data_IF_952716092502
#
_entry.id   IF_952716092502
#
_cell.length_a   1.000
_cell.length_b   1.000
_cell.length_c   1.000
_cell.angle_alpha   90.00
_cell.angle_beta   90.00
_cell.angle_gamma   90.00
#
_symmetry.space_group_name_H-M   'P 1'
#
loop_
_entity.id
_entity.type
_entity.pdbx_description
1 polymer ?
#
# COMPACT_ATOMS: atom_id res chain seq x y z
N UNK A 1 -2.43 -1.70 20.24
CA UNK A 1 -2.57 -1.31 17.90
C UNK A 1 -1.46 -0.03 17.70
N UNK A 2 -0.54 -0.99 16.94
CA UNK A 2 0.31 -0.26 16.15
C UNK A 2 0.15 -0.03 14.93
N UNK A 3 -0.34 1.28 14.31
CA UNK A 3 -0.95 1.64 13.44
C UNK A 3 -0.31 1.82 12.08
N UNK A 4 1.16 1.54 12.55
CA UNK A 4 2.73 1.47 11.48
C UNK A 4 2.83 0.34 11.32
N UNK A 5 2.36 -0.83 11.98
CA UNK A 5 2.69 -2.33 11.58
C UNK A 5 1.72 -3.09 10.14
N UNK A 6 2.28 -3.37 9.29
CA UNK A 6 1.72 -3.26 7.89
C UNK A 6 2.37 -5.42 8.29
N UNK A 7 1.30 -5.78 7.68
CA UNK A 7 1.55 -7.52 7.53
C UNK A 7 1.00 -7.59 6.08
N UNK A 8 2.44 -8.31 5.23
CA UNK A 8 2.31 -8.82 3.71
C UNK A 8 2.90 -10.30 3.53
N UNK A 9 1.42 -11.09 3.39
CA UNK A 9 1.42 -12.55 3.65
C UNK A 9 1.80 -12.87 4.81
N UNK A 10 1.19 -12.45 5.99
CA UNK A 10 1.56 -12.59 7.24
C UNK A 10 3.23 -12.40 7.78
N UNK A 11 4.04 -11.81 6.93
CA UNK A 11 4.92 -10.92 7.57
C UNK A 11 4.79 -9.31 8.13
N UNK A 12 5.27 -9.09 9.64
CA UNK A 12 5.34 -8.23 10.01
C UNK A 12 6.33 -7.02 9.53
N UNK A 13 6.56 -5.75 9.28
CA UNK A 13 6.74 -4.72 9.15
C UNK A 13 6.37 -3.47 9.51
N UNK A 14 7.24 -3.03 10.47
CA UNK A 14 6.97 -1.47 10.80
C UNK A 14 7.36 -0.43 9.90
N UNK A 15 6.34 0.38 9.35
CA UNK A 15 7.42 1.59 8.35
C UNK A 15 6.91 2.76 9.14
N UNK A 16 7.65 3.77 8.19
CA UNK A 16 8.45 5.35 9.26
C UNK A 16 7.05 6.22 8.64
N UNK A 17 6.48 6.24 7.60
CA UNK A 17 4.93 6.75 7.16
C UNK A 17 4.01 6.14 6.28
N UNK A 18 2.53 6.11 7.02
CA UNK A 18 1.97 5.88 5.83
C UNK A 18 0.81 6.52 5.29
N UNK A 19 0.34 6.69 4.54
CA UNK A 19 -0.78 7.88 3.68
C UNK A 19 -1.61 6.73 2.95
N UNK A 20 -2.99 7.12 3.23
CA UNK A 20 -4.33 6.53 2.47
C UNK A 20 -4.76 7.23 1.24
N UNK A 21 -5.06 6.62 0.11
CA UNK A 21 -5.89 7.16 -0.91
C UNK A 21 -6.93 6.29 -1.04
N UNK A 22 -8.35 7.12 -1.29
CA UNK A 22 -9.78 6.22 -1.28
C UNK A 22 -10.42 7.05 -2.22
N UNK A 23 -10.62 6.51 -3.19
CA UNK A 23 -11.32 7.45 -4.74
C UNK A 23 -12.23 6.49 -5.19
N UNK A 24 -13.48 7.02 -5.24
CA UNK A 24 -14.90 6.35 -6.03
C UNK A 24 -14.86 5.94 -7.20
N UNK A 25 -15.04 4.73 -7.77
CA UNK A 25 -15.12 4.30 -9.18
C UNK A 25 -16.14 4.75 -9.35
N UNK A 26 -16.67 5.20 -10.62
CA UNK A 26 -17.73 5.35 -11.46
C UNK A 26 -18.00 4.26 -12.36
N UNK A 27 -19.27 3.99 -12.60
CA UNK A 27 -19.42 2.72 -13.56
C UNK A 27 -19.44 3.37 -15.20
N UNK A 28 -19.78 3.00 -16.09
CA UNK A 28 -19.47 3.24 -17.44
C UNK A 28 -21.06 3.86 -18.15
N UNK A 29 -21.79 4.03 -16.91
CA UNK A 29 -23.26 4.34 -17.18
C UNK A 29 -23.18 6.23 -16.66
N UNK A 30 -22.45 6.65 -15.76
CA UNK A 30 -22.18 7.64 -15.37
C UNK A 30 -22.45 8.60 -16.08
N UNK A 31 -23.27 9.65 -16.36
CA UNK A 31 -23.25 10.84 -16.95
C UNK A 31 -24.49 11.70 -16.35
N UNK A 32 -25.04 12.55 -17.63
CA UNK A 32 -26.27 13.04 -17.97
C UNK A 32 -27.63 12.53 -18.11
N UNK A 33 -28.58 12.42 -17.59
CA UNK A 33 -29.82 11.59 -18.35
C UNK A 33 -30.35 12.71 -19.04
N UNK A 34 -31.21 12.33 -19.92
CA UNK A 34 -31.79 13.12 -20.82
C UNK A 34 -33.00 14.54 -20.67
N UNK A 35 -33.48 14.13 -19.31
CA UNK A 35 -33.85 15.69 -18.83
C UNK A 35 -32.72 16.19 -18.28
N UNK A 36 -31.80 16.19 -18.55
CA UNK A 36 -30.83 17.40 -18.16
C UNK A 36 -30.39 17.11 -16.34
N UNK A 37 -30.70 16.05 -15.64
CA UNK A 37 -30.01 15.71 -14.62
C UNK A 37 -28.73 15.14 -14.29
N UNK A 38 -27.64 15.31 -13.71
CA UNK A 38 -26.56 14.85 -13.51
C UNK A 38 -26.99 12.61 -13.22
N UNK A 39 -26.39 12.12 -13.53
CA UNK A 39 -26.48 10.79 -12.99
C UNK A 39 -25.07 10.45 -13.17
N UNK A 40 -25.03 9.74 -12.04
CA UNK A 40 -23.56 8.95 -11.37
C UNK A 40 -23.59 7.58 -11.19
N UNK A 41 -23.09 6.59 -11.74
CA UNK A 41 -23.31 5.14 -11.15
C UNK A 41 -21.63 5.03 -10.45
N UNK A 42 -22.11 4.76 -8.99
CA UNK A 42 -20.69 4.64 -8.42
C UNK A 42 -20.93 3.15 -8.04
N UNK A 43 -19.57 2.10 -8.44
CA UNK A 43 -19.50 1.13 -8.28
C UNK A 43 -18.95 0.11 -6.99
N UNK A 44 -18.05 1.44 -6.71
CA UNK A 44 -17.20 0.72 -5.57
C UNK A 44 -16.28 2.15 -5.14
N UNK A 45 -15.33 1.53 -4.25
CA UNK A 45 -14.17 2.26 -3.89
C UNK A 45 -13.26 1.88 -3.46
N UNK A 46 -11.94 2.30 -4.48
CA UNK A 46 -10.83 1.95 -4.38
C UNK A 46 -9.89 2.58 -3.31
N UNK A 47 -8.46 1.82 -3.39
CA UNK A 47 -7.65 2.45 -2.18
C UNK A 47 -6.80 2.32 -2.50
N UNK A 48 -5.58 3.03 -2.05
CA UNK A 48 -4.29 2.64 -2.30
C UNK A 48 -3.63 3.04 -1.07
N UNK A 49 -2.29 1.99 -0.28
CA UNK A 49 -1.77 2.49 0.39
C UNK A 49 -0.26 2.89 0.53
N UNK A 50 0.08 4.07 0.62
CA UNK A 50 1.69 4.28 0.95
C UNK A 50 2.76 3.87 1.90
N UNK A 51 3.64 3.37 1.73
CA UNK A 51 4.91 2.99 2.89
C UNK A 51 5.66 3.50 2.81
N UNK A 52 6.77 4.60 3.72
CA UNK A 52 7.51 4.99 3.47
C UNK A 52 8.50 4.60 4.54
N UNK A 53 9.56 3.92 4.07
CA UNK A 53 10.89 3.33 4.41
C UNK A 53 11.85 4.51 4.46
N UNK A 54 12.36 4.95 5.82
CA UNK A 54 13.19 5.78 5.62
C UNK A 54 14.09 6.11 6.72
N UNK A 55 14.36 4.97 7.64
CA UNK A 55 15.21 5.10 8.75
C UNK A 55 16.17 3.35 8.71
N UNK A 56 17.51 4.39 8.23
CA UNK A 56 18.47 3.44 7.54
C UNK A 56 19.08 2.46 8.75
N UNK A 57 18.73 2.55 10.18
CA UNK A 57 19.52 2.35 11.43
C UNK A 57 18.64 1.02 11.76
N UNK A 58 17.21 1.25 10.99
CA UNK A 58 16.10 -0.09 11.08
C UNK A 58 15.99 -0.66 10.09
N UNK A 59 16.14 -0.30 8.38
CA UNK A 59 16.32 -0.98 7.52
C UNK A 59 17.59 -1.36 6.89
N UNK A 60 18.45 -2.50 7.51
CA UNK A 60 19.56 -2.82 7.63
C UNK A 60 19.48 -4.30 7.78
N UNK A 61 20.71 -5.54 7.02
CA UNK A 61 20.97 -6.38 6.88
C UNK A 61 19.36 -7.84 7.20
N UNK A 62 19.17 -8.48 7.67
CA UNK A 62 18.24 -9.29 7.49
C UNK A 62 16.92 -8.82 7.25
N UNK A 63 16.75 -7.35 8.38
CA UNK A 63 15.21 -6.63 8.54
C UNK A 63 15.23 -6.27 6.68
N UNK A 64 16.27 -5.81 6.40
CA UNK A 64 16.12 -4.72 4.87
C UNK A 64 16.61 -6.01 3.88
N UNK A 65 16.85 -6.87 4.04
CA UNK A 65 16.19 -8.09 3.06
C UNK A 65 15.19 -8.61 2.57
N UNK A 66 14.30 -8.69 4.06
CA UNK A 66 12.99 -8.88 3.93
C UNK A 66 12.06 -8.46 3.63
N UNK A 67 12.28 -6.86 3.66
CA UNK A 67 11.71 -6.12 3.26
C UNK A 67 12.03 -5.69 1.59
N UNK A 68 13.30 -6.13 0.85
CA UNK A 68 13.55 -6.08 -0.66
C UNK A 68 12.42 -7.19 -1.01
N UNK A 69 12.06 -8.47 -0.22
CA UNK A 69 11.54 -9.30 -1.06
C UNK A 69 10.18 -9.16 -1.66
N UNK A 70 10.23 -7.95 -1.09
CA UNK A 70 8.33 -7.23 -1.58
C UNK A 70 8.48 -7.14 -3.15
N UNK A 71 9.76 -6.15 -3.87
CA UNK A 71 10.22 -5.94 -4.84
C UNK A 71 9.54 -7.20 -6.09
N UNK A 72 10.04 -8.41 -5.70
CA UNK A 72 9.42 -9.65 -6.46
C UNK A 72 7.76 -9.87 -6.10
N UNK A 73 7.05 -9.76 -5.34
CA UNK A 73 5.76 -9.34 -5.42
C UNK A 73 5.27 -8.84 -6.51
N UNK A 74 4.02 -9.57 -6.89
CA UNK A 74 2.89 -8.98 -7.95
C UNK A 74 1.47 -8.47 -7.12
N UNK A 75 1.69 -9.71 -6.06
CA UNK A 75 -0.05 -9.09 -5.42
C UNK A 75 0.79 -9.62 -4.28
N UNK A 76 0.02 -9.46 -2.92
CA UNK A 76 0.22 -10.27 -1.69
C UNK A 76 -1.50 -9.66 -0.74
N UNK A 77 -1.68 -10.40 0.12
CA UNK A 77 -2.46 -10.41 1.67
C UNK A 77 -2.07 -9.50 2.26
N UNK A 78 -2.66 -7.80 2.09
CA UNK A 78 -2.09 -6.87 2.96
C UNK A 78 -2.91 -6.51 4.13
N UNK A 79 -2.24 -6.74 5.21
CA UNK A 79 -2.99 -6.49 6.77
C UNK A 79 -2.50 -5.40 6.69
N UNK A 80 -3.44 -4.19 7.51
CA UNK A 80 -3.15 -2.96 7.93
C UNK A 80 -4.08 -1.86 8.59
N UNK A 81 -3.82 -0.78 8.84
CA UNK A 81 -4.60 -0.35 9.63
C UNK A 81 -5.63 0.96 9.09
N UNK A 82 -6.94 0.18 8.38
CA UNK A 82 -7.58 1.23 7.96
C UNK A 82 -8.29 2.61 8.54
N UNK A 83 -7.93 3.32 7.93
CA UNK A 83 -9.30 4.49 8.50
C UNK A 83 -10.39 4.24 8.52
N UNK A 84 -11.21 4.27 7.27
CA UNK A 84 -12.58 3.96 7.25
C UNK A 84 -13.05 3.31 8.44
N UNK A 85 -12.68 1.57 8.37
CA UNK A 85 -13.29 1.01 9.52
C UNK A 85 -12.61 1.41 10.83
N UNK A 86 -11.69 2.30 11.23
CA UNK A 86 -10.82 2.42 12.02
C UNK A 86 -10.15 1.02 12.31
N UNK A 87 -9.97 0.05 12.43
CA UNK A 87 -9.80 -1.27 12.71
C UNK A 87 -8.39 -1.38 11.66
N UNK A 88 -7.99 -2.84 11.97
CA UNK A 88 -6.76 -4.05 11.37
C UNK A 88 -8.37 -4.31 9.96
N UNK A 89 -7.44 -4.32 9.02
CA UNK A 89 -8.30 -5.11 8.16
C UNK A 89 -7.27 -5.85 7.06
N UNK A 90 -7.94 -6.86 6.29
CA UNK A 90 -6.96 -7.52 5.23
C UNK A 90 -7.26 -7.79 4.04
N UNK A 91 -6.61 -7.25 2.83
CA UNK A 91 -7.06 -7.03 1.61
C UNK A 91 -6.18 -7.43 0.84
N UNK A 92 -6.63 -8.48 -0.49
CA UNK A 92 -5.39 -8.76 -1.60
C UNK A 92 -5.10 -7.11 -2.18
N UNK A 93 -3.55 -7.03 -2.33
CA UNK A 93 -2.77 -5.63 -3.06
C UNK A 93 -2.34 -6.05 -4.36
N UNK A 94 -2.16 -5.23 -5.09
CA UNK A 94 -1.09 -4.85 -5.99
C UNK A 94 0.27 -4.59 -4.85
N UNK A 95 1.41 -5.21 -5.51
CA UNK A 95 2.79 -4.32 -4.55
C UNK A 95 3.41 -3.23 -6.17
N UNK A 96 3.58 -2.23 -5.68
CA UNK A 96 4.10 -1.42 -6.67
C UNK A 96 5.34 -0.46 -6.04
N UNK A 97 6.59 -1.25 -5.89
CA UNK A 97 7.27 -0.59 -5.80
C UNK A 97 8.49 0.54 -5.97
N UNK A 98 9.00 1.65 -5.72
CA UNK A 98 9.57 2.72 -5.99
C UNK A 98 11.16 1.78 -6.60
N UNK A 99 11.96 2.33 -7.13
CA UNK A 99 13.23 2.35 -7.48
C UNK A 99 13.75 2.25 -6.18
N UNK A 100 14.80 0.92 -5.42
CA UNK A 100 15.75 1.02 -4.73
C UNK A 100 16.45 0.60 -4.59
N UNK A 101 17.60 1.92 -3.73
CA UNK A 101 18.88 1.28 -4.04
C UNK A 101 20.01 1.30 -2.37
N UNK A 102 20.22 -0.06 -2.58
CA UNK A 102 20.79 -0.54 -1.43
C UNK A 102 22.34 -0.49 -1.59
N UNK A 103 22.84 -0.66 -0.38
CA UNK A 103 24.46 -0.17 -0.50
C UNK A 103 25.15 -1.09 0.32
N UNK A 104 26.26 -1.79 0.29
CA UNK A 104 26.82 -2.70 1.17
C UNK A 104 28.01 -2.06 2.14
N UNK A 105 27.83 -2.23 3.10
CA UNK A 105 28.72 -1.35 4.37
C UNK A 105 29.01 -2.08 5.61
N UNK A 106 30.03 -2.39 5.73
CA UNK A 106 30.98 -3.01 6.38
C UNK A 106 30.11 -4.53 6.76
N UNK A 107 30.29 -5.54 5.13
CA UNK A 107 29.37 -6.35 4.97
C UNK A 107 27.95 -6.66 5.60
N UNK A 108 27.29 -5.44 5.38
CA UNK A 108 25.68 -5.41 6.26
C UNK A 108 24.69 -4.23 5.33
N UNK A 109 24.48 -5.01 4.58
CA UNK A 109 23.41 -4.59 3.56
C UNK A 109 22.49 -2.95 4.40
N UNK A 110 22.56 -1.85 3.55
CA UNK A 110 22.06 -0.46 4.40
C UNK A 110 20.83 0.19 3.24
N UNK A 111 19.92 0.72 3.32
CA UNK A 111 18.75 1.44 2.47
C UNK A 111 19.82 2.46 2.36
N UNK A 112 19.73 3.40 1.09
CA UNK A 112 20.98 4.22 0.93
C UNK A 112 19.84 5.28 0.65
N UNK A 113 18.92 5.13 0.07
CA UNK A 113 17.81 6.56 -0.26
C UNK A 113 16.49 5.80 0.73
N UNK A 114 15.48 7.04 0.56
CA UNK A 114 14.26 6.58 1.08
C UNK A 114 13.73 5.94 0.20
N UNK A 115 12.41 4.96 0.66
CA UNK A 115 11.81 4.77 0.09
C UNK A 115 10.53 4.35 -0.23
N UNK A 116 9.76 3.79 -0.94
CA UNK A 116 8.32 4.07 -0.49
C UNK A 116 7.46 2.56 -1.87
N UNK A 117 7.06 2.07 -1.05
CA UNK A 117 5.92 0.67 -1.66
C UNK A 117 4.42 1.11 -1.39
N UNK A 118 3.80 1.11 -2.67
CA UNK A 118 2.39 1.24 -2.77
C UNK A 118 1.28 -0.23 -2.75
N UNK A 119 0.92 -0.07 -1.68
CA UNK A 119 -0.44 -1.27 -2.21
C UNK A 119 -1.47 -1.04 -2.37
N UNK A 120 -1.74 -1.24 -3.70
CA UNK A 120 -2.84 -0.71 -4.27
C UNK A 120 -4.18 -2.14 -4.17
N UNK A 121 -5.16 -1.67 -3.79
CA UNK A 121 -6.59 -3.08 -3.91
C UNK A 121 -6.78 -3.12 -5.03
N UNK A 122 -7.05 -4.84 -5.33
CA UNK A 122 -7.31 -5.31 -6.63
C UNK A 122 -8.17 -5.10 -6.95
N UNK A 123 -9.79 -5.63 -5.77
CA UNK A 123 -11.00 -5.29 -5.60
C UNK A 123 -11.64 -3.95 -5.42
N UNK A 124 -12.40 -3.70 -5.75
CA UNK A 124 -13.00 -1.98 -5.06
C UNK A 124 -14.19 -2.75 -4.34
N UNK A 125 -14.26 -2.08 -3.09
CA UNK A 125 -15.53 -2.43 -1.93
C UNK A 125 -16.68 -1.99 -2.74
N UNK A 126 -17.50 -3.01 -2.43
CA UNK A 126 -19.05 -2.23 -3.03
C UNK A 126 -19.66 -1.30 -2.06
N UNK A 127 -20.42 -0.50 -2.56
CA UNK A 127 -20.70 1.10 -2.21
C UNK A 127 -22.46 0.37 -1.32
#
# INVERSE_FOLDING_TARGET
>A
MNKYEIQVDGEKFIVDGISYEFAQLDGDEAGRSDDGLMYRDVVGLTNKVYCDFKDKDKYRGVTLSNLLKLVKKKSCSFNYFDPIEYGRVTKTMYVAADKVTVDLLNDEIVLKDDWQIRFIQMDVDEI
#
